data_IF_126264035573
#
_entry.id   IF_126264035573
#
_cell.length_a   1.000
_cell.length_b   1.000
_cell.length_c   1.000
_cell.angle_alpha   90.00
_cell.angle_beta   90.00
_cell.angle_gamma   90.00
#
_symmetry.space_group_name_H-M   'P 1'
#
loop_
_entity.id
_entity.type
_entity.pdbx_description
1 polymer ?
#
# COMPACT_ATOMS: atom_id res chain seq x y z
N UNK A 1 -2.94 24.72 -17.02
CA UNK A 1 -2.12 23.83 -17.07
C UNK A 1 -3.30 22.38 -16.09
N UNK A 2 -3.20 21.20 -16.05
CA UNK A 2 -3.79 20.72 -14.95
C UNK A 2 -2.39 19.93 -14.54
N UNK A 3 -2.88 19.68 -13.27
CA UNK A 3 -2.27 19.12 -12.20
C UNK A 3 -2.14 17.28 -11.91
N UNK A 4 -1.33 16.61 -12.34
CA UNK A 4 -1.47 15.32 -11.57
C UNK A 4 -0.72 14.54 -10.63
N UNK A 5 -0.87 13.06 -9.47
CA UNK A 5 0.11 12.81 -8.65
C UNK A 5 -0.17 11.85 -9.55
N UNK A 6 1.11 11.25 -9.84
CA UNK A 6 1.68 9.63 -9.85
C UNK A 6 2.44 8.73 -8.69
N UNK A 7 1.38 7.57 -9.04
CA UNK A 7 1.90 7.04 -7.63
C UNK A 7 2.44 5.90 -8.71
N UNK A 8 3.75 5.29 -8.18
CA UNK A 8 4.11 4.01 -9.06
C UNK A 8 4.45 3.14 -8.14
N UNK A 9 4.12 2.02 -8.08
CA UNK A 9 4.66 0.78 -7.05
C UNK A 9 5.71 -0.38 -7.87
N UNK A 10 6.89 -0.13 -7.52
CA UNK A 10 7.94 -1.56 -8.47
C UNK A 10 7.90 -2.39 -7.39
N UNK A 11 8.86 -3.42 -8.29
CA UNK A 11 9.56 -4.96 -7.60
C UNK A 11 10.15 -4.44 -6.47
N UNK A 12 9.72 -4.84 -5.38
CA UNK A 12 10.73 -5.27 -4.45
C UNK A 12 12.33 -5.10 -4.77
N UNK A 13 12.30 -6.13 -5.66
CA UNK A 13 13.59 -7.17 -5.88
C UNK A 13 14.91 -6.19 -7.41
N UNK A 14 14.33 -4.97 -7.32
CA UNK A 14 15.00 -3.90 -7.90
C UNK A 14 16.28 -3.59 -7.51
N UNK A 15 17.20 -3.54 -8.10
CA UNK A 15 18.72 -2.57 -7.43
C UNK A 15 18.28 -1.15 -7.70
N UNK A 16 19.50 -0.28 -7.02
CA UNK A 16 19.00 1.00 -7.11
C UNK A 16 19.33 1.41 -8.59
N UNK A 17 19.86 0.82 -9.41
CA UNK A 17 20.43 1.08 -10.46
C UNK A 17 19.13 0.92 -11.54
N UNK A 18 18.42 -0.33 -11.57
CA UNK A 18 16.91 -0.61 -12.35
C UNK A 18 16.09 0.56 -11.56
N UNK A 19 15.99 0.72 -9.98
CA UNK A 19 15.05 1.30 -10.03
C UNK A 19 15.14 2.89 -10.59
N UNK A 20 16.31 3.67 -10.43
CA UNK A 20 17.03 4.47 -11.25
C UNK A 20 16.49 4.78 -12.72
N UNK A 21 16.61 3.57 -13.42
CA UNK A 21 16.54 3.92 -14.78
C UNK A 21 15.24 3.50 -15.21
N UNK A 22 14.50 2.98 -14.49
CA UNK A 22 12.65 2.78 -14.66
C UNK A 22 12.26 4.32 -14.39
N UNK A 23 12.75 5.27 -13.62
CA UNK A 23 12.36 6.29 -13.18
C UNK A 23 12.69 7.58 -14.00
N UNK A 24 13.82 7.10 -14.95
CA UNK A 24 14.27 7.94 -15.88
C UNK A 24 13.62 7.65 -16.78
N UNK A 25 13.12 6.77 -17.16
CA UNK A 25 11.91 6.42 -18.70
C UNK A 25 10.67 6.95 -18.15
N UNK A 26 9.75 7.28 -17.14
CA UNK A 26 8.65 7.92 -16.72
C UNK A 26 8.81 8.97 -16.90
N UNK A 27 10.20 9.74 -16.28
CA UNK A 27 10.80 11.36 -16.61
C UNK A 27 10.28 11.70 -18.05
N UNK A 28 11.56 10.78 -19.04
CA UNK A 28 11.44 11.22 -20.43
C UNK A 28 10.03 11.10 -20.41
N UNK A 29 9.22 9.99 -20.55
CA UNK A 29 8.02 10.33 -21.25
C UNK A 29 7.10 10.95 -20.95
N UNK A 30 7.41 11.92 -19.82
CA UNK A 30 6.58 12.34 -19.21
C UNK A 30 7.05 13.93 -19.87
N UNK A 31 8.33 14.51 -20.04
CA UNK A 31 9.04 15.33 -20.58
C UNK A 31 8.50 15.58 -21.86
N UNK A 32 8.40 14.22 -23.18
CA UNK A 32 8.20 13.77 -24.07
C UNK A 32 6.93 14.27 -24.75
N UNK A 33 6.17 13.94 -23.71
CA UNK A 33 4.58 14.57 -23.94
C UNK A 33 4.05 15.73 -23.31
N UNK A 34 5.42 16.93 -23.00
CA UNK A 34 4.97 18.53 -22.79
C UNK A 34 4.44 18.42 -21.17
N UNK A 35 4.87 17.40 -20.62
CA UNK A 35 4.53 17.30 -19.61
C UNK A 35 5.71 17.92 -18.27
N UNK A 36 5.81 18.93 -17.43
CA UNK A 36 6.49 19.45 -16.53
C UNK A 36 6.48 18.58 -15.06
N UNK A 37 7.93 17.72 -14.77
CA UNK A 37 7.85 17.30 -13.54
C UNK A 37 7.93 18.30 -12.44
N UNK A 38 6.94 18.82 -11.83
CA UNK A 38 7.19 19.34 -10.17
C UNK A 38 7.58 19.22 -9.22
N UNK A 39 7.42 17.67 -8.76
CA UNK A 39 8.48 16.97 -7.14
C UNK A 39 8.27 15.14 -7.75
N UNK A 40 9.23 14.77 -7.13
CA UNK A 40 8.89 13.85 -7.01
C UNK A 40 9.62 13.08 -5.32
N UNK A 41 9.00 12.28 -4.86
CA UNK A 41 9.58 11.29 -3.45
C UNK A 41 9.77 9.69 -3.86
N UNK A 42 10.46 9.33 -2.95
CA UNK A 42 10.46 8.14 -2.91
C UNK A 42 10.24 7.70 -1.53
N UNK A 43 9.11 6.87 -1.70
CA UNK A 43 8.77 6.50 0.11
C UNK A 43 9.46 5.27 0.57
N UNK A 44 10.43 4.97 -0.46
CA UNK A 44 10.90 3.61 -0.57
C UNK A 44 10.20 2.06 -0.28
N UNK A 45 10.48 0.88 -0.02
CA UNK A 45 9.87 -0.08 -0.18
C UNK A 45 9.10 -0.76 1.34
N UNK A 46 7.73 -0.78 1.21
CA UNK A 46 6.86 -1.28 1.77
C UNK A 46 5.77 -2.32 1.56
N UNK A 47 5.39 -2.85 2.90
CA UNK A 47 4.40 -4.13 2.67
C UNK A 47 3.12 -3.49 1.59
N UNK A 48 2.43 -4.19 0.99
CA UNK A 48 1.15 -3.94 0.15
C UNK A 48 0.31 -4.67 1.45
N UNK A 49 -1.20 -3.52 1.23
CA UNK A 49 -2.44 -4.58 1.68
C UNK A 49 -2.92 -5.67 1.29
N UNK A 50 -2.76 -6.16 0.28
CA UNK A 50 -2.69 -7.58 -0.15
C UNK A 50 -1.76 -7.60 -1.27
N UNK A 51 -1.33 -9.21 -1.82
CA UNK A 51 -0.38 -9.29 -2.50
C UNK A 51 -0.55 -9.02 -3.40
N UNK A 52 0.55 -8.66 -4.34
CA UNK A 52 0.26 -8.36 -6.21
C UNK A 52 0.62 -9.50 -6.94
N UNK A 53 0.09 -9.79 -7.71
CA UNK A 53 0.55 -10.86 -8.49
C UNK A 53 0.63 -10.53 -9.90
N UNK A 54 2.31 -10.35 -10.40
CA UNK A 54 2.03 -10.24 -11.54
C UNK A 54 3.31 -11.34 -12.41
N UNK A 55 2.34 -11.77 -13.06
CA UNK A 55 3.44 -13.38 -14.79
C UNK A 55 3.24 -13.85 -13.40
N UNK A 56 4.48 -14.90 -13.08
CA UNK A 56 4.00 -16.08 -12.35
C UNK A 56 4.65 -15.56 -10.49
N UNK A 57 4.82 -14.13 -10.48
CA UNK A 57 5.22 -13.92 -9.06
C UNK A 57 4.29 -13.29 -8.16
N UNK A 58 4.38 -13.40 -7.27
CA UNK A 58 3.97 -12.90 -6.02
C UNK A 58 4.61 -12.16 -5.24
N UNK A 59 4.24 -10.94 -5.15
CA UNK A 59 4.75 -9.65 -4.33
C UNK A 59 3.83 -9.29 -3.07
N UNK A 60 4.52 -9.13 -1.94
CA UNK A 60 4.16 -8.63 -0.64
C UNK A 60 4.68 -7.32 -0.24
N UNK A 61 5.38 -7.07 -1.01
CA UNK A 61 6.13 -5.49 -0.62
C UNK A 61 6.46 -5.29 -2.12
N UNK A 62 6.46 -3.76 -2.07
CA UNK A 62 6.72 -2.83 -3.31
C UNK A 62 7.49 -1.56 -2.62
N UNK A 63 8.22 -1.46 -3.92
CA UNK A 63 9.27 0.25 -3.62
C UNK A 63 7.99 1.17 -4.15
N UNK A 64 7.49 2.57 -3.48
CA UNK A 64 6.69 3.26 -3.68
C UNK A 64 7.59 4.84 -4.00
N UNK A 65 7.20 5.27 -5.30
CA UNK A 65 7.62 6.08 -6.04
C UNK A 65 6.20 7.25 -5.92
N UNK A 66 5.82 8.42 -5.54
CA UNK A 66 5.46 9.68 -5.54
C UNK A 66 5.97 10.58 -6.53
N UNK A 67 5.46 11.35 -7.81
CA UNK A 67 5.61 11.91 -8.23
C UNK A 67 4.14 13.15 -8.82
N UNK A 68 4.49 14.29 -9.27
CA UNK A 68 3.93 15.63 -9.64
C UNK A 68 4.11 16.38 -10.52
N UNK A 69 3.02 16.31 -11.48
CA UNK A 69 3.38 16.42 -12.61
C UNK A 69 2.32 17.24 -13.46
N UNK A 70 2.55 18.25 -14.24
CA UNK A 70 1.74 19.59 -14.83
C UNK A 70 1.59 19.11 -16.63
N UNK A 71 0.31 19.66 -16.88
CA UNK A 71 0.18 19.06 -18.82
C UNK A 71 -0.51 20.04 -18.95
N UNK A 72 -0.39 20.41 -20.39
CA UNK A 72 -1.75 20.91 -20.59
C UNK A 72 -2.36 19.93 -21.50
N UNK A 73 -2.33 19.21 -22.28
CA UNK A 73 -2.83 18.29 -22.75
C UNK A 73 -2.70 16.97 -21.94
N UNK A 74 -3.63 15.97 -21.69
CA UNK A 74 -3.68 15.23 -20.57
C UNK A 74 -3.36 14.04 -21.33
N UNK A 75 -2.29 13.08 -20.83
CA UNK A 75 -1.24 12.38 -21.67
C UNK A 75 -1.61 10.50 -21.10
N UNK A 76 -2.64 10.76 -19.86
CA UNK A 76 -2.76 9.97 -18.76
C UNK A 76 -2.75 8.16 -19.00
N UNK A 77 -3.69 8.37 -20.44
CA UNK A 77 -3.72 6.90 -20.46
C UNK A 77 -2.84 6.31 -21.37
N UNK A 78 -1.95 6.62 -22.32
CA UNK A 78 -0.96 6.54 -22.48
C UNK A 78 0.10 6.60 -21.72
N UNK A 79 0.57 6.91 -20.61
CA UNK A 79 1.18 6.97 -18.95
C UNK A 79 0.84 6.11 -18.71
N UNK A 80 -0.08 5.75 -18.69
CA UNK A 80 -0.93 4.10 -17.69
C UNK A 80 -0.49 3.18 -18.01
N UNK A 81 -0.45 3.11 -20.00
CA UNK A 81 -0.08 2.17 -20.80
C UNK A 81 1.53 1.90 -20.74
N UNK A 82 2.21 2.70 -20.98
CA UNK A 82 3.61 2.73 -20.92
C UNK A 82 4.16 1.77 -19.17
N UNK A 83 3.45 2.66 -18.47
CA UNK A 83 3.54 1.70 -16.97
C UNK A 83 3.32 0.46 -17.12
N UNK A 84 2.37 0.07 -17.30
CA UNK A 84 1.45 -1.55 -17.03
C UNK A 84 2.23 -2.27 -18.41
N UNK A 85 3.05 -1.80 -19.39
CA UNK A 85 3.96 -2.71 -20.04
C UNK A 85 5.24 -3.08 -19.84
N UNK A 86 6.12 -2.35 -18.16
CA UNK A 86 6.95 -2.75 -17.69
C UNK A 86 6.72 -3.54 -16.55
N UNK A 87 7.67 -4.75 -17.14
CA UNK A 87 7.27 -5.81 -15.47
C UNK A 87 7.84 -5.28 -14.69
N UNK A 88 8.91 -4.50 -14.37
CA UNK A 88 9.20 -4.05 -13.38
C UNK A 88 8.07 -3.13 -11.97
N UNK A 89 7.39 -2.77 -13.17
CA UNK A 89 6.29 -1.82 -12.66
C UNK A 89 5.06 -2.73 -11.99
N UNK A 90 4.49 -2.60 -10.89
CA UNK A 90 3.42 -3.52 -10.56
C UNK A 90 2.65 -3.28 -10.39
N UNK A 91 2.08 -1.66 -9.94
CA UNK A 91 0.96 -0.89 -10.39
C UNK A 91 1.72 0.94 -10.36
N UNK A 92 -0.02 1.23 -11.06
CA UNK A 92 0.54 2.66 -11.32
C UNK A 92 -0.82 3.56 -11.02
N UNK A 93 -1.07 4.52 -10.38
CA UNK A 93 -2.19 5.11 -10.26
C UNK A 93 -1.78 7.01 -10.38
N UNK A 94 -2.98 7.05 -11.50
CA UNK A 94 -2.34 8.80 -12.21
C UNK A 94 -3.68 9.25 -11.17
N UNK A 95 -3.97 10.72 -10.82
CA UNK A 95 -4.99 11.27 -9.63
C UNK A 95 -4.78 12.98 -10.55
N UNK A 96 -6.00 13.35 -10.69
CA UNK A 96 -5.79 14.87 -11.43
C UNK A 96 -6.32 15.62 -9.66
N UNK A 97 -5.27 16.66 -9.54
CA UNK A 97 -5.26 16.99 -7.89
C UNK A 97 -5.48 18.70 -8.22
N UNK A 98 -6.27 19.13 -7.10
CA UNK A 98 -6.84 20.93 -7.19
C UNK A 98 -5.33 21.58 -6.78
N UNK A 99 -5.20 22.84 -7.05
CA UNK A 99 -3.89 23.30 -6.96
C UNK A 99 -3.84 24.01 -5.69
N UNK A 100 -4.77 23.76 -4.62
CA UNK A 100 -4.79 23.19 -2.96
C UNK A 100 -4.35 22.14 -2.72
N UNK A 101 -4.30 20.95 -3.24
CA UNK A 101 -4.07 19.58 -3.25
C UNK A 101 -2.25 19.91 -3.51
N UNK A 102 -2.00 20.23 -5.02
CA UNK A 102 -0.34 20.61 -5.22
C UNK A 102 0.11 21.61 -3.93
N UNK A 103 0.11 22.25 -3.35
CA UNK A 103 0.66 22.57 -2.50
C UNK A 103 1.07 21.54 -0.41
N UNK A 104 0.14 20.52 -0.65
CA UNK A 104 0.64 19.92 0.38
C UNK A 104 2.24 19.20 -0.18
N UNK A 105 2.91 19.18 0.71
CA UNK A 105 4.14 18.33 0.44
C UNK A 105 4.07 17.19 0.51
N UNK A 106 5.02 16.33 -0.16
CA UNK A 106 4.59 14.86 -0.65
C UNK A 106 5.01 14.20 0.32
N UNK A 107 5.71 14.32 1.44
CA UNK A 107 6.30 13.52 2.34
C UNK A 107 4.98 13.65 3.53
N UNK A 108 3.93 14.69 3.47
CA UNK A 108 3.15 14.89 5.04
C UNK A 108 2.13 13.97 3.87
N UNK A 109 2.05 13.29 2.66
CA UNK A 109 1.11 12.37 2.06
C UNK A 109 1.62 10.87 2.44
N UNK A 110 2.81 11.01 2.60
CA UNK A 110 3.10 9.34 3.19
C UNK A 110 2.62 8.26 4.56
N UNK A 111 2.26 7.80 4.34
CA UNK A 111 1.27 6.75 5.24
C UNK A 111 1.93 6.62 6.30
N UNK A 112 3.02 6.65 6.44
CA UNK A 112 4.13 6.04 7.65
C UNK A 112 4.89 7.09 8.37
N UNK A 113 4.86 8.53 7.94
CA UNK A 113 5.68 9.39 8.15
C UNK A 113 4.82 9.67 10.02
N UNK A 114 5.65 9.82 10.82
CA UNK A 114 5.00 10.22 12.11
C UNK A 114 4.29 11.38 12.11
N UNK A 115 4.10 12.47 10.97
CA UNK A 115 2.99 13.63 10.98
C UNK A 115 2.39 13.10 9.56
N UNK A 116 2.41 12.38 9.28
CA UNK A 116 0.86 12.10 8.49
C UNK A 116 -0.33 12.29 9.14
N UNK A 117 -1.03 13.42 8.43
CA UNK A 117 -2.01 14.01 9.25
C UNK A 117 -3.40 12.62 9.10
N UNK A 118 -3.43 12.51 10.18
CA UNK A 118 -4.82 11.43 10.52
C UNK A 118 -5.85 11.90 9.76
N UNK A 119 -5.90 11.55 8.76
CA UNK A 119 -7.40 12.07 8.04
C UNK A 119 -8.76 12.19 8.62
N UNK A 120 -8.78 13.27 9.63
CA UNK A 120 -9.93 13.51 10.09
C UNK A 120 -10.90 13.46 8.73
N UNK A 121 -11.65 12.06 8.88
CA UNK A 121 -12.66 11.65 8.13
C UNK A 121 -13.94 12.43 8.99
N UNK A 122 -14.17 14.02 8.40
CA UNK A 122 -15.10 14.72 8.64
C UNK A 122 -16.59 13.92 9.03
N UNK A 123 -17.29 13.98 9.68
CA UNK A 123 -18.75 13.35 10.20
C UNK A 123 -18.79 12.23 10.46
N UNK A 124 -17.61 10.97 11.33
CA UNK A 124 -18.01 9.50 12.17
C UNK A 124 -18.11 10.21 13.43
N UNK A 125 -19.13 10.73 14.17
CA UNK A 125 -19.34 10.56 15.27
C UNK A 125 -20.33 9.36 15.49
N UNK A 126 -19.52 8.22 15.34
CA UNK A 126 -19.61 6.64 15.99
C UNK A 126 -20.05 6.82 17.74
N UNK A 127 -21.26 6.65 17.66
CA UNK A 127 -21.79 6.56 18.98
C UNK A 127 -20.94 4.93 19.03
N UNK A 128 -20.39 4.49 20.02
CA UNK A 128 -19.65 3.21 20.83
C UNK A 128 -21.29 2.93 21.21
N UNK A 129 -21.50 1.19 20.55
CA UNK A 129 -22.08 0.65 21.43
C UNK A 129 -21.72 0.20 22.85
N UNK A 130 -22.46 0.97 23.81
CA UNK A 130 -22.46 0.61 25.20
C UNK A 130 -22.97 -1.23 25.02
N UNK A 131 -21.81 -2.11 24.80
CA UNK A 131 -22.30 -3.42 25.40
C UNK A 131 -22.26 -3.56 26.71
N UNK A 132 -23.09 -3.37 27.44
CA UNK A 132 -23.27 -3.69 28.73
C UNK A 132 -22.77 -5.03 29.53
N UNK A 133 -21.83 -5.15 30.74
CA UNK A 133 -21.39 -5.68 31.16
C UNK A 133 -22.44 -6.16 32.07
N UNK A 134 -22.71 -7.64 32.11
CA UNK A 134 -23.77 -8.10 33.16
C UNK A 134 -23.29 -9.35 32.56
N UNK A 135 -22.71 -9.95 33.64
CA UNK A 135 -22.48 -11.82 33.70
C UNK A 135 -22.00 -11.48 35.44
N UNK A 136 -23.38 -11.81 36.09
CA UNK A 136 -23.18 -12.05 37.28
C UNK A 136 -22.64 -13.67 37.45
N UNK A 137 -21.96 -13.70 38.45
CA UNK A 137 -21.49 -14.72 39.15
C UNK A 137 -22.46 -16.00 38.93
N UNK A 138 -21.92 -16.84 39.26
CA UNK A 138 -22.63 -17.91 39.43
C UNK A 138 -21.58 -19.17 40.00
N UNK A 139 -21.16 -19.40 40.98
CA UNK A 139 -20.32 -19.97 41.96
C UNK A 139 -20.36 -21.46 41.74
N UNK A 140 -19.08 -21.94 41.68
CA UNK A 140 -19.05 -23.77 42.78
C UNK A 140 -19.96 -24.95 42.30
N UNK A 141 -19.21 -25.57 41.65
CA UNK A 141 -18.80 -26.94 42.66
C UNK A 141 -18.54 -28.18 41.72
N UNK A 142 -17.19 -29.02 42.62
CA UNK A 142 -17.15 -30.06 42.47
C UNK A 142 -16.71 -30.77 41.03
N UNK A 143 -15.04 -31.62 41.42
CA UNK A 143 -14.82 -32.28 41.00
C UNK A 143 -15.23 -33.78 41.36
N UNK A 144 -14.98 -34.87 40.81
CA UNK A 144 -13.89 -36.24 41.52
C UNK A 144 -13.45 -36.46 40.42
N UNK A 145 -12.12 -36.63 40.14
CA UNK A 145 -11.33 -37.79 40.28
C UNK A 145 -11.73 -39.37 39.65
N UNK A 146 -10.54 -39.89 39.29
CA UNK A 146 -9.75 -41.33 38.92
C UNK A 146 -10.91 -42.07 37.42
N UNK A 147 -10.20 -42.72 37.21
CA UNK A 147 -8.91 -43.86 36.96
C UNK A 147 -8.62 -44.40 35.80
N UNK A 148 -7.24 -44.23 35.71
CA UNK A 148 -6.41 -45.46 35.44
C UNK A 148 -6.75 -47.04 34.52
N UNK A 149 -6.71 -47.07 33.79
CA UNK A 149 -5.64 -48.25 33.29
C UNK A 149 -4.88 -48.43 31.79
N UNK A 150 -3.65 -48.29 32.01
CA UNK A 150 -2.93 -49.31 31.49
C UNK A 150 -4.02 -50.01 30.36
N UNK A 151 -2.89 -49.78 28.92
CA UNK A 151 -2.13 -51.76 28.47
C UNK A 151 -1.38 -50.95 27.26
N UNK A 152 0.12 -50.92 26.97
CA UNK A 152 0.00 -51.96 26.10
C UNK A 152 0.49 -53.27 25.86
N UNK A 153 0.86 -53.80 25.11
CA UNK A 153 2.22 -54.16 24.25
C UNK A 153 1.88 -54.53 22.75
N UNK A 154 2.92 -54.28 22.41
CA UNK A 154 4.02 -55.22 21.06
C UNK A 154 3.24 -56.08 20.26
N UNK A 155 4.00 -56.21 18.61
CA UNK A 155 4.88 -56.50 18.31
C UNK A 155 4.44 -57.33 17.26
N UNK A 156 5.42 -57.58 16.14
CA UNK A 156 5.46 -58.57 14.81
C UNK A 156 4.52 -58.54 14.07
N UNK A 157 4.94 -58.54 12.41
CA UNK A 157 6.13 -59.03 11.24
C UNK A 157 6.05 -57.76 10.46
#
# INVERSE_FOLDING_TARGET
MRQYELVVILSPMLNQTEDTEVWDSVKTFISGHQGNLVSEHSWGTRRLAYPIQKGQQKYLEGSYHLSRFETEAPFNRELESHLRLDDRVLRSLIVSISDEEAQVPLDAANPGSADAPLGRRPGYQGQRPQYGANREQQTTTEAPAAEETTEAPAAEE
#
